data_IF_671299130322
#
_entry.id   IF_671299130322
#
_cell.length_a   1.000
_cell.length_b   1.000
_cell.length_c   1.000
_cell.angle_alpha   90.00
_cell.angle_beta   90.00
_cell.angle_gamma   90.00
#
_symmetry.space_group_name_H-M   'P 1'
#
loop_
_entity.id
_entity.type
_entity.pdbx_description
1 polymer ?
#
# COMPACT_ATOMS: atom_id res chain seq x y z
N UNK A 1 -4.23 14.01 8.77
CA UNK A 1 -5.33 12.68 7.74
C UNK A 1 -6.26 13.39 8.33
N UNK A 2 -7.30 13.37 7.15
CA UNK A 2 -8.89 13.93 7.42
C UNK A 2 -9.34 12.32 6.80
N UNK A 3 -10.65 12.58 7.49
CA UNK A 3 -11.37 11.65 7.37
C UNK A 3 -11.61 10.82 5.87
N UNK A 4 -11.52 11.85 4.64
CA UNK A 4 -11.74 11.89 3.41
C UNK A 4 -10.10 10.77 2.92
N UNK A 5 -9.15 11.17 3.52
CA UNK A 5 -7.57 10.96 3.36
C UNK A 5 -7.92 9.34 3.80
N UNK A 6 -8.13 8.88 5.02
CA UNK A 6 -8.52 7.67 5.32
C UNK A 6 -9.10 6.62 4.70
N UNK A 7 -10.14 7.14 4.48
CA UNK A 7 -11.49 6.51 3.43
C UNK A 7 -11.14 6.22 2.44
N UNK A 8 -9.86 7.13 1.71
CA UNK A 8 -8.99 6.89 0.18
C UNK A 8 -8.09 6.04 -0.13
N UNK A 9 -7.46 5.93 1.18
CA UNK A 9 -6.74 4.81 1.33
C UNK A 9 -6.98 3.58 2.05
N UNK A 10 -8.19 3.66 2.41
CA UNK A 10 -8.67 2.42 2.97
C UNK A 10 -9.36 1.64 1.80
N UNK A 11 -9.87 2.50 1.02
CA UNK A 11 -10.52 1.90 -0.07
C UNK A 11 -9.46 1.64 -1.22
N UNK A 12 -8.17 2.17 -2.14
CA UNK A 12 -7.11 1.78 -2.17
C UNK A 12 -6.58 0.59 -1.74
N UNK A 13 -6.36 0.46 -0.78
CA UNK A 13 -5.51 -1.03 -0.23
C UNK A 13 -6.87 -1.99 -0.15
N UNK A 14 -8.31 -2.37 0.06
CA UNK A 14 -9.08 -2.93 -0.20
C UNK A 14 -8.93 -3.30 -1.47
N UNK A 15 -9.14 -2.54 -2.65
CA UNK A 15 -8.87 -2.92 -4.26
C UNK A 15 -7.70 -3.59 -4.28
N UNK A 16 -6.82 -2.71 -3.98
CA UNK A 16 -5.49 -3.91 -4.85
C UNK A 16 -5.45 -4.93 -4.44
N UNK A 17 -5.73 -4.80 -2.77
CA UNK A 17 -6.05 -6.86 -2.17
C UNK A 17 -7.03 -7.47 -3.02
N UNK A 18 -7.84 -7.08 -3.43
CA UNK A 18 -8.83 -7.65 -4.47
C UNK A 18 -8.01 -7.97 -5.74
N UNK A 19 -7.41 -7.01 -6.35
CA UNK A 19 -6.98 -7.37 -7.53
C UNK A 19 -5.32 -8.15 -7.69
N UNK A 20 -4.98 -8.59 -6.29
CA UNK A 20 -3.60 -9.12 -6.20
C UNK A 20 -4.49 -11.04 -6.22
N UNK A 21 -5.72 -11.18 -5.42
CA UNK A 21 -6.42 -12.01 -5.20
C UNK A 21 -6.95 -12.79 -6.46
N UNK A 22 -7.22 -11.52 -7.94
CA UNK A 22 -7.77 -12.04 -9.01
C UNK A 22 -6.87 -12.26 -10.14
N UNK A 23 -5.79 -12.06 -9.57
CA UNK A 23 -4.64 -11.95 -10.55
C UNK A 23 -4.52 -10.63 -11.72
N UNK A 24 -4.69 -9.44 -11.13
CA UNK A 24 -5.12 -8.63 -12.03
C UNK A 24 -3.57 -7.75 -11.60
N UNK A 25 -3.42 -6.60 -12.39
CA UNK A 25 -2.40 -5.39 -12.41
C UNK A 25 -2.54 -4.59 -11.30
N UNK A 26 -1.51 -4.18 -10.45
CA UNK A 26 -1.78 -3.56 -9.23
C UNK A 26 -1.20 -2.15 -9.04
N UNK A 27 -0.88 -1.89 -10.74
CA UNK A 27 0.10 -0.65 -10.59
C UNK A 27 -0.92 0.98 -10.27
N UNK A 28 -1.87 1.27 -10.67
CA UNK A 28 -2.51 2.09 -10.37
C UNK A 28 -2.70 2.15 -8.63
N UNK A 29 -2.78 1.25 -8.07
CA UNK A 29 -3.01 1.17 -6.31
C UNK A 29 -1.79 1.23 -5.77
N UNK A 30 -0.65 1.07 -6.19
CA UNK A 30 0.33 1.29 -6.19
C UNK A 30 0.66 2.88 -5.88
N UNK A 31 0.49 3.39 -6.71
CA UNK A 31 0.62 4.51 -7.39
C UNK A 31 -0.08 5.93 -6.60
N UNK A 32 -1.14 5.42 -5.96
CA UNK A 32 -2.28 5.84 -5.57
C UNK A 32 -2.21 5.88 -3.86
N UNK A 33 -1.61 4.52 -3.56
CA UNK A 33 -1.07 4.08 -2.01
C UNK A 33 0.03 5.26 -1.97
N UNK A 34 1.11 5.67 -2.80
CA UNK A 34 2.56 6.07 -2.12
C UNK A 34 2.53 7.59 -2.67
N UNK A 35 1.29 8.47 -3.32
CA UNK A 35 0.73 9.49 -3.35
C UNK A 35 0.38 9.56 -1.83
N UNK A 36 -0.92 8.93 -1.63
CA UNK A 36 -1.23 9.62 -0.22
C UNK A 36 -0.64 9.15 0.94
N UNK A 37 0.32 8.27 1.17
CA UNK A 37 1.17 8.29 1.82
C UNK A 37 2.18 9.55 1.99
N UNK A 38 2.28 9.92 1.29
CA UNK A 38 3.14 11.96 1.27
C UNK A 38 2.21 12.47 1.48
N UNK A 39 1.10 12.39 1.21
CA UNK A 39 0.52 13.74 1.36
C UNK A 39 -0.20 13.43 3.07
N UNK A 40 -0.69 12.48 3.36
CA UNK A 40 -0.63 12.10 4.76
C UNK A 40 0.77 11.98 5.68
N UNK A 41 1.73 11.91 5.70
CA UNK A 41 2.69 11.71 6.34
C UNK A 41 2.72 12.14 7.35
N UNK A 42 2.93 14.00 7.21
CA UNK A 42 2.90 14.94 8.34
C UNK A 42 1.92 14.73 9.60
N UNK A 43 0.61 13.86 9.30
CA UNK A 43 -0.35 13.65 10.16
C UNK A 43 -0.93 12.58 10.39
N UNK A 44 -0.42 11.54 9.67
CA UNK A 44 -0.64 10.32 10.12
C UNK A 44 -0.28 9.48 11.22
N UNK A 45 -0.52 8.44 11.95
CA UNK A 45 0.08 7.71 12.83
C UNK A 45 1.30 6.88 12.21
N UNK A 46 2.37 7.33 13.05
CA UNK A 46 3.80 6.60 12.91
C UNK A 46 3.97 5.27 12.33
N UNK A 47 2.58 4.87 13.22
CA UNK A 47 2.62 3.09 12.59
C UNK A 47 1.49 2.70 11.16
N UNK A 48 1.09 3.64 11.12
CA UNK A 48 0.33 3.76 9.70
C UNK A 48 1.52 3.68 8.52
N UNK A 49 2.24 4.83 8.67
CA UNK A 49 3.26 4.95 8.45
C UNK A 49 4.48 3.79 7.96
N UNK A 50 4.70 3.50 9.32
CA UNK A 50 5.93 2.27 8.90
C UNK A 50 4.78 1.04 8.44
N UNK A 51 3.41 0.75 7.95
CA UNK A 51 2.90 -0.21 7.48
C UNK A 51 2.90 -0.22 6.16
N UNK A 52 2.87 1.20 5.65
CA UNK A 52 2.49 1.96 4.10
C UNK A 52 3.96 1.29 3.64
N UNK A 53 4.99 1.67 4.45
CA UNK A 53 6.48 1.29 3.82
C UNK A 53 6.94 0.22 3.74
N UNK A 54 6.38 -0.78 4.32
CA UNK A 54 6.87 -2.53 4.35
C UNK A 54 5.92 -2.98 3.49
N UNK A 55 6.67 -2.31 2.28
CA UNK A 55 6.37 -3.11 0.63
C UNK A 55 6.96 -5.02 1.06
N UNK A 56 6.17 -5.73 0.52
CA UNK A 56 6.43 -6.90 0.79
C UNK A 56 7.85 -7.60 0.06
N UNK A 57 9.07 -6.89 -0.17
CA UNK A 57 10.16 -6.76 -0.96
C UNK A 57 10.82 -8.18 0.29
N UNK A 58 10.46 -8.45 1.47
CA UNK A 58 11.65 -9.56 2.33
C UNK A 58 10.95 -10.59 1.47
N UNK A 59 9.56 -10.43 1.11
CA UNK A 59 9.00 -12.31 0.77
C UNK A 59 9.15 -11.81 -0.99
N UNK A 60 9.74 -11.24 -1.58
CA UNK A 60 9.80 -11.20 -2.71
C UNK A 60 11.19 -11.70 -2.79
N UNK A 61 12.33 -11.13 -1.84
CA UNK A 61 13.45 -11.46 -2.02
C UNK A 61 13.92 -13.36 -1.56
N UNK A 62 12.75 -13.67 -0.32
CA UNK A 62 12.80 -15.25 -0.47
C UNK A 62 12.56 -16.09 -1.94
N UNK A 63 11.39 -15.77 -2.03
CA UNK A 63 11.03 -16.14 -3.39
C UNK A 63 12.30 -16.35 -4.49
N UNK A 64 12.81 -15.29 -4.91
CA UNK A 64 14.15 -14.90 -5.61
C UNK A 64 14.82 -16.00 -5.02
N UNK A 65 15.16 -16.35 -3.95
CA UNK A 65 16.47 -17.66 -3.78
C UNK A 65 15.85 -19.25 -3.94
N UNK A 66 14.51 -19.19 -3.77
CA UNK A 66 14.43 -20.47 -4.39
C UNK A 66 14.34 -20.73 -5.75
N UNK A 67 14.11 -19.97 -6.60
CA UNK A 67 14.09 -20.25 -8.20
C UNK A 67 15.22 -20.31 -8.53
#
# INVERSE_FOLDING_TARGET
>A
MTTQQASELKNTLEEMMNRIATGEDITEQLLGINQLSIDIESTAPKMLMHYLQRKSYTKALDFLKDL
#
